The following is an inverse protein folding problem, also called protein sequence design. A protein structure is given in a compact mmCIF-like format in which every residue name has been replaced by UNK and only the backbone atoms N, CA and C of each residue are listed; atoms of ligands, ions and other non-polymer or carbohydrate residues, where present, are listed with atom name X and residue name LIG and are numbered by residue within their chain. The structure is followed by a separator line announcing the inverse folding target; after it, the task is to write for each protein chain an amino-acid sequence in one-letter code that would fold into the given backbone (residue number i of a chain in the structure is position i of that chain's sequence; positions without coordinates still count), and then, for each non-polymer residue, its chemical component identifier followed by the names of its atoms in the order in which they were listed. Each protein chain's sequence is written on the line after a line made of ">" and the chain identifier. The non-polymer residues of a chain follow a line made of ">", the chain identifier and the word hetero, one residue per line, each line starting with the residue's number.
data_IF_870540109048
#
_entry.id   IF_870540109048
#
_cell.length_a   1.000
_cell.length_b   1.000
_cell.length_c   1.000
_cell.angle_alpha   90.00
_cell.angle_beta   90.00
_cell.angle_gamma   90.00
#
_symmetry.space_group_name_H-M   'P 1'
#
loop_
_entity.id
_entity.type
_entity.pdbx_description
1 polymer ?
#
# COMPACT_ATOMS: atom_id res chain seq x y z
N UNK A 1 0.37 -12.36 4.94
CA UNK A 1 -0.77 -11.86 4.13
C UNK A 1 -1.76 -13.17 4.35
N UNK A 2 -2.56 -12.56 4.66
CA UNK A 2 -4.41 -13.21 5.00
C UNK A 2 -4.96 -13.80 3.64
N UNK A 3 -5.60 -14.88 3.71
CA UNK A 3 -5.86 -15.95 2.72
C UNK A 3 -6.44 -15.00 1.59
N UNK A 4 -7.71 -14.01 2.78
CA UNK A 4 -9.12 -12.95 2.17
C UNK A 4 -8.34 -12.06 0.70
N UNK A 5 -7.40 -12.05 0.99
CA UNK A 5 -6.31 -10.94 0.12
C UNK A 5 -6.21 -11.26 -1.33
N UNK A 6 -6.79 -10.85 -2.34
CA UNK A 6 -7.27 -10.63 -3.63
C UNK A 6 -6.16 -9.82 -4.43
N UNK A 7 -4.82 -10.12 -4.69
CA UNK A 7 -3.72 -9.53 -4.64
C UNK A 7 -4.31 -9.46 -6.72
N UNK A 8 -5.12 -9.77 -7.55
CA UNK A 8 -4.97 -8.81 -8.86
C UNK A 8 -6.41 -8.41 -8.36
N UNK A 9 -7.01 -8.32 -7.25
CA UNK A 9 -7.95 -6.88 -7.26
C UNK A 9 -7.13 -5.54 -6.99
N UNK A 10 -6.45 -5.72 -5.79
CA UNK A 10 -5.41 -4.80 -5.88
C UNK A 10 -4.06 -4.33 -6.62
N UNK A 11 -4.07 -5.06 -7.58
CA UNK A 11 -3.04 -5.08 -8.99
C UNK A 11 -3.79 -4.15 -9.86
N UNK A 12 -5.62 -4.18 -10.40
CA UNK A 12 -6.22 -3.11 -11.27
C UNK A 12 -6.68 -2.12 -10.64
N UNK A 13 -7.06 -2.23 -9.05
CA UNK A 13 -7.08 -0.71 -8.76
C UNK A 13 -5.83 0.00 -8.26
N UNK A 14 -4.50 -0.42 -8.58
CA UNK A 14 -3.12 0.44 -8.73
C UNK A 14 -2.42 0.31 -10.06
N UNK A 15 -4.03 0.58 -11.45
CA UNK A 15 -2.81 0.40 -12.10
C UNK A 15 -2.89 1.94 -12.37
N UNK A 16 -1.26 2.69 -12.77
CA UNK A 16 -0.67 3.40 -13.29
C UNK A 16 0.01 4.22 -11.68
N UNK A 17 0.49 3.35 -10.88
CA UNK A 17 0.67 3.86 -9.59
C UNK A 17 2.23 3.72 -10.00
N UNK A 18 3.27 4.44 -9.73
CA UNK A 18 4.32 4.20 -9.89
C UNK A 18 4.83 3.38 -8.73
N UNK A 19 6.07 2.79 -8.27
CA UNK A 19 7.18 1.58 -7.77
C UNK A 19 7.05 2.25 -5.96
N UNK A 20 6.86 3.57 -6.06
CA UNK A 20 6.92 3.99 -4.83
C UNK A 20 5.77 4.20 -4.43
N UNK A 21 4.57 4.52 -5.24
CA UNK A 21 3.23 4.75 -4.71
C UNK A 21 2.77 3.18 -4.27
N UNK A 22 2.93 2.24 -5.25
CA UNK A 22 2.77 0.95 -4.61
C UNK A 22 3.30 0.42 -3.12
N UNK A 23 4.66 1.10 -2.95
CA UNK A 23 5.58 0.72 -1.55
C UNK A 23 4.83 1.40 -0.42
N UNK A 24 3.98 2.76 -0.75
CA UNK A 24 3.17 3.23 -0.12
C UNK A 24 1.88 2.69 0.65
N UNK A 25 1.16 2.26 -0.56
CA UNK A 25 0.27 1.13 -0.36
C UNK A 25 0.44 0.15 0.37
N UNK A 26 1.49 -0.68 0.32
CA UNK A 26 1.94 -1.65 1.23
C UNK A 26 2.44 -1.29 2.36
N UNK A 27 2.93 -0.25 2.71
CA UNK A 27 2.95 0.25 3.90
C UNK A 27 1.93 0.61 4.80
N UNK A 28 1.82 0.82 4.04
CA UNK A 28 0.56 1.65 4.84
C UNK A 28 -1.05 0.79 5.58
N UNK A 29 -1.17 -0.80 4.10
CA UNK A 29 -1.90 -1.98 4.62
C UNK A 29 -1.20 -2.19 5.94
N UNK A 30 0.04 -2.47 5.72
CA UNK A 30 0.97 -3.06 6.84
C UNK A 30 0.66 -2.58 8.03
N UNK A 31 0.58 -1.29 8.19
CA UNK A 31 0.17 -0.08 9.51
C UNK A 31 -1.38 -0.05 9.61
N UNK A 32 -1.85 -0.68 8.88
CA UNK A 32 -3.41 -0.71 9.68
C UNK A 32 -3.58 -2.04 10.08
N UNK A 33 -2.90 -2.90 9.54
CA UNK A 33 -3.62 -4.48 10.31
C UNK A 33 -2.82 -4.37 11.61
N UNK A 34 -1.72 -3.61 11.54
CA UNK A 34 -0.93 -3.58 13.21
C UNK A 34 -2.50 -2.34 14.10
N UNK A 35 -2.50 -1.58 13.06
CA UNK A 35 -3.74 -0.45 14.07
C UNK A 35 -4.65 -1.11 14.44
N UNK A 36 -5.05 -1.62 13.81
CA UNK A 36 -6.48 -2.61 13.87
C UNK A 36 -6.25 -3.79 15.13
N UNK A 37 -4.94 -4.09 15.12
CA UNK A 37 -4.73 -5.08 16.44
C UNK A 37 -4.20 -4.15 17.69
N UNK A 38 -3.95 -3.08 18.11
CA UNK A 38 -3.97 -2.29 19.25
C UNK A 38 -5.06 -1.62 19.40
N UNK A 39 -6.23 -1.43 18.32
CA UNK A 39 -7.28 -1.12 18.30
C UNK A 39 -8.08 -1.43 19.87
N UNK A 40 -8.42 -0.61 20.77
CA UNK A 40 -9.15 -1.17 22.08
C UNK A 40 -8.06 -1.48 23.15
N UNK A 41 -6.74 -1.40 22.79
CA UNK A 41 -5.75 -1.64 24.00
C UNK A 41 -5.44 -0.06 24.61
N UNK A 42 -5.29 -0.94 25.58
CA UNK A 42 -4.34 0.66 26.41
C UNK A 42 -3.30 0.07 26.62
N UNK A 43 -2.50 1.56 26.63
CA UNK A 43 -0.92 1.61 26.32
C UNK A 43 -0.30 1.03 26.68
N UNK A 44 -0.60 0.59 28.41
CA UNK A 44 -0.04 -0.76 29.42
C UNK A 44 0.29 -1.85 28.56
N UNK A 45 -1.07 -2.58 28.46
CA UNK A 45 -1.13 -3.87 27.49
C UNK A 45 -0.31 -3.72 26.25
N UNK A 46 -0.32 -2.92 25.29
CA UNK A 46 0.09 -2.40 24.04
C UNK A 46 1.52 -2.64 24.37
N UNK A 47 2.38 -2.57 25.48
CA UNK A 47 3.70 -2.54 25.48
C UNK A 47 3.98 -3.69 26.64
N UNK A 48 3.29 -3.98 26.75
CA UNK A 48 3.40 -5.70 27.39
C UNK A 48 3.08 -7.02 26.29
N UNK A 49 2.31 -6.60 24.81
CA UNK A 49 2.10 -7.57 23.74
C UNK A 49 3.83 -7.98 23.24
N UNK A 50 4.07 -9.72 23.39
CA UNK A 50 5.12 -9.56 22.19
C UNK A 50 5.46 -9.63 21.25
N UNK A 51 5.96 -9.27 20.53
CA UNK A 51 6.42 -8.73 19.27
C UNK A 51 6.05 -9.48 18.35
N UNK A 52 5.79 -11.26 18.54
CA UNK A 52 5.74 -12.32 17.98
C UNK A 52 4.27 -12.46 17.56
N UNK A 53 3.22 -11.77 19.25
CA UNK A 53 2.06 -12.08 18.51
C UNK A 53 1.55 -10.92 17.51
N UNK A 54 2.27 -9.94 17.28
CA UNK A 54 2.15 -8.66 16.29
C UNK A 54 2.80 -8.86 15.25
N UNK A 55 3.54 -9.80 15.16
CA UNK A 55 3.94 -10.52 13.87
C UNK A 55 3.11 -11.66 13.23
N UNK A 56 2.14 -12.58 13.85
CA UNK A 56 1.68 -13.39 13.68
C UNK A 56 0.58 -13.47 12.93
N UNK A 57 -0.26 -12.27 12.50
CA UNK A 57 -1.68 -11.58 12.56
C UNK A 57 -1.13 -10.56 11.23
N UNK A 58 -1.76 -11.56 9.87
CA UNK A 58 -1.48 -11.35 8.88
C UNK A 58 -2.53 -10.13 8.24
N UNK A 59 -2.15 -9.51 7.63
CA UNK A 59 -2.18 -8.14 6.61
C UNK A 59 -3.61 -8.87 5.87
N UNK A 60 -5.03 -8.23 5.87
CA UNK A 60 -6.37 -8.68 5.51
C UNK A 60 -6.74 -7.23 4.76
N UNK A 61 -8.12 -7.85 3.47
CA UNK A 61 -7.93 -7.11 2.96
C UNK A 61 -8.54 -5.72 2.91
N UNK A 62 -9.00 -5.49 3.88
CA UNK A 62 -9.75 -4.47 4.70
C UNK A 62 -8.82 -3.60 4.72
N UNK A 63 -7.14 -3.87 5.24
CA UNK A 63 -5.81 -3.10 5.16
C UNK A 63 -6.14 -2.42 3.79
N UNK A 64 -5.76 -3.11 2.64
CA UNK A 64 -5.32 -2.98 1.99
C UNK A 64 -6.40 -1.73 0.89
N UNK A 65 -8.05 -2.25 1.29
CA UNK A 65 -8.92 -0.98 0.90
C UNK A 65 -8.58 0.35 1.24
N UNK A 66 -8.47 0.23 2.89
CA UNK A 66 -8.28 1.29 3.34
C UNK A 66 -6.97 2.30 3.26
N UNK A 67 -5.90 1.38 2.74
CA UNK A 67 -4.72 2.04 2.44
C UNK A 67 -4.88 2.40 0.42
N UNK A 68 -5.25 2.12 -0.27
CA UNK A 68 -5.99 2.21 -1.51
C UNK A 68 -7.13 3.34 -1.69
N UNK A 69 -7.34 3.81 -0.50
CA UNK A 69 -8.27 4.96 -0.50
C UNK A 69 -7.67 6.19 -0.04
N UNK A 70 -6.58 5.93 0.62
CA UNK A 70 -5.69 6.73 1.42
C UNK A 70 -4.65 7.39 0.12
N UNK A 71 -3.54 6.44 -0.77
CA UNK A 71 -2.60 6.66 -1.25
C UNK A 71 -2.98 7.17 -2.88
N UNK A 72 -2.69 7.86 -3.02
CA UNK A 72 -3.29 8.39 -4.33
C UNK A 72 -1.57 8.28 -5.20
N UNK A 73 -2.01 8.09 -6.57
CA UNK A 73 -0.64 8.27 -7.34
C UNK A 73 -0.23 9.59 -7.63
N UNK A 74 1.29 9.18 -7.77
CA UNK A 74 1.96 10.56 -7.41
C UNK A 74 2.49 10.96 -9.16
N UNK A 75 1.81 9.85 -10.05
CA UNK A 75 3.11 10.65 -11.27
C UNK A 75 0.80 10.46 -11.85
N UNK A 76 0.64 11.43 -12.83
CA UNK A 76 -0.66 11.51 -14.00
C UNK A 76 -0.35 11.15 -15.26
N UNK A 77 -1.28 10.96 -16.01
CA UNK A 77 -1.23 10.38 -17.40
C UNK A 77 -1.11 11.17 -17.97
N UNK A 78 -0.84 13.25 -17.75
CA UNK A 78 -0.56 13.57 -18.72
C UNK A 78 1.25 13.90 -18.67
N UNK A 79 1.56 13.48 -17.43
CA UNK A 79 3.17 13.47 -17.05
C UNK A 79 3.22 12.82 -17.82
N UNK A 80 3.49 11.63 -18.00
CA UNK A 80 4.02 10.01 -18.72
C UNK A 80 3.63 10.52 -19.93
N UNK A 81 2.48 10.91 -21.08
CA UNK A 81 2.51 11.29 -22.22
C UNK A 81 3.68 12.61 -22.56
N UNK A 82 3.53 13.54 -21.88
CA UNK A 82 4.56 14.51 -21.74
C UNK A 82 5.95 13.73 -22.09
N UNK A 83 6.52 12.76 -21.07
CA UNK A 83 7.50 12.31 -21.03
C UNK A 83 7.78 11.54 -22.17
N UNK A 84 6.98 10.81 -22.81
CA UNK A 84 6.54 9.94 -23.86
C UNK A 84 6.88 11.07 -25.35
N UNK A 85 6.53 12.07 -25.25
CA UNK A 85 6.72 12.96 -26.13
C UNK A 85 8.32 13.38 -26.70
N UNK A 86 9.14 13.85 -25.60
CA UNK A 86 10.00 13.98 -25.00
C UNK A 86 10.89 13.05 -25.28
N UNK A 87 10.69 11.89 -25.12
CA UNK A 87 11.84 10.58 -25.31
C UNK A 87 11.54 10.13 -27.11
N UNK A 88 10.43 10.43 -27.36
CA UNK A 88 10.04 10.37 -29.15
C UNK A 88 10.72 11.53 -29.27
N UNK A 89 11.15 12.77 -29.12
CA UNK A 89 11.70 13.62 -30.08
C UNK A 89 12.80 14.06 -29.50
N UNK A 90 13.94 13.16 -28.32
CA UNK A 90 15.36 13.24 -28.29
C UNK A 90 15.43 11.99 -27.70
N UNK A 91 14.73 11.46 -26.88
CA UNK A 91 15.51 10.17 -27.38
C UNK A 91 16.74 9.53 -27.51
N UNK A 92 17.88 8.87 -26.70
CA UNK A 92 18.52 8.39 -27.51
C UNK A 92 18.23 7.34 -27.95
N UNK A 93 18.80 6.49 -29.21
CA UNK A 93 18.45 5.11 -29.25
C UNK A 93 19.68 3.98 -28.80
#
# INVERSE_FOLDING_TARGET
>A
VSPDVDIDEVARRTEGYSGDDLTNVCRDASLNGMRRKIAGKTRDEIKNMSKDEISKDPVAMCDFEEALGKVQRSVSAADIERHEKWFSEFGSA
#
